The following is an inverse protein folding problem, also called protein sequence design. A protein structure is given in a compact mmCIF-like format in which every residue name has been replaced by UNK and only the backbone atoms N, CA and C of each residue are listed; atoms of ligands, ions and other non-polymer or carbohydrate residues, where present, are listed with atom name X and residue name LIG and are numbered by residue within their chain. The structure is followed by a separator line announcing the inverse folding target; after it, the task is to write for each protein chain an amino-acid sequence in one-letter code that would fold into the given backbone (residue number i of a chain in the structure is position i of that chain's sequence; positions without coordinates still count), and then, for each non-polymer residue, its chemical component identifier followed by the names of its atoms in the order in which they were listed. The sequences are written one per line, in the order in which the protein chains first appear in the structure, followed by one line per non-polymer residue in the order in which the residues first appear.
data_IF_291518338674
#
_entry.id   IF_291518338674
#
_cell.length_a   1.000
_cell.length_b   1.000
_cell.length_c   1.000
_cell.angle_alpha   90.00
_cell.angle_beta   90.00
_cell.angle_gamma   90.00
#
_symmetry.space_group_name_H-M   'P 1'
#
loop_
_entity.id
_entity.type
_entity.pdbx_description
1 polymer ?
#
# COMPACT_ATOMS: atom_id res chain seq x y z
N UNK A 1 -46.82 -36.66 -59.11
CA UNK A 1 -48.03 -37.06 -59.15
C UNK A 1 -47.95 -36.24 -60.52
N UNK A 2 -49.18 -37.28 -61.07
CA UNK A 2 -49.82 -36.70 -62.35
C UNK A 2 -51.41 -35.19 -62.45
N UNK A 3 -51.05 -34.29 -63.03
CA UNK A 3 -52.51 -33.42 -63.89
C UNK A 3 -51.53 -32.45 -64.75
N UNK A 4 -51.73 -31.96 -66.36
CA UNK A 4 -52.41 -32.35 -67.14
C UNK A 4 -53.60 -32.34 -67.35
N UNK A 5 -53.87 -30.83 -68.10
CA UNK A 5 -54.59 -30.87 -69.40
C UNK A 5 -54.27 -29.35 -69.90
N UNK A 6 -54.04 -28.66 -70.93
CA UNK A 6 -54.87 -29.12 -71.82
C UNK A 6 -55.99 -27.47 -72.10
N UNK A 7 -55.92 -26.52 -72.65
CA UNK A 7 -56.19 -26.64 -74.34
C UNK A 7 -56.30 -25.34 -74.96
N UNK A 8 -55.73 -25.60 -76.48
CA UNK A 8 -56.07 -24.59 -77.31
C UNK A 8 -55.98 -23.35 -77.52
N UNK A 9 -55.27 -22.83 -78.68
CA UNK A 9 -55.38 -21.11 -79.43
C UNK A 9 -57.04 -20.68 -79.62
N UNK A 10 -57.03 -19.47 -79.97
CA UNK A 10 -57.67 -19.32 -81.38
C UNK A 10 -57.38 -17.66 -82.06
N UNK A 11 -56.82 -18.08 -83.00
CA UNK A 11 -56.42 -16.40 -83.65
C UNK A 11 -57.59 -16.22 -84.38
N UNK A 12 -58.11 -14.35 -84.21
CA UNK A 12 -59.05 -14.20 -84.52
C UNK A 12 -58.86 -12.51 -85.06
N UNK A 13 -58.02 -12.26 -86.42
CA UNK A 13 -57.58 -11.18 -86.63
C UNK A 13 -58.84 -10.06 -87.28
N UNK A 14 -59.26 -9.09 -86.27
CA UNK A 14 -60.31 -8.28 -86.97
C UNK A 14 -59.95 -7.24 -86.40
N UNK A 15 -59.13 -6.28 -87.77
CA UNK A 15 -58.67 -5.35 -88.12
C UNK A 15 -59.72 -3.84 -88.00
N UNK A 16 -59.90 -3.59 -87.05
CA UNK A 16 -60.64 -1.88 -87.04
C UNK A 16 -59.60 -0.59 -86.66
N UNK A 17 -58.79 0.02 -87.80
CA UNK A 17 -58.48 1.25 -88.01
C UNK A 17 -58.65 1.99 -87.63
N UNK A 18 -58.79 2.51 -86.09
CA UNK A 18 -58.45 3.75 -85.93
C UNK A 18 -57.15 4.47 -86.05
N UNK A 19 -56.57 5.21 -86.49
CA UNK A 19 -55.95 6.67 -86.88
C UNK A 19 -55.38 6.58 -85.39
N UNK A 20 -55.11 6.03 -84.24
CA UNK A 20 -54.42 6.53 -83.31
C UNK A 20 -52.67 6.64 -83.75
N UNK A 21 -52.27 7.65 -82.98
CA UNK A 21 -51.20 8.64 -83.08
C UNK A 21 -50.48 7.39 -81.64
N UNK A 22 -49.41 6.88 -82.79
CA UNK A 22 -48.77 5.72 -82.21
C UNK A 22 -48.36 6.13 -80.62
N UNK A 23 -48.66 5.73 -79.32
CA UNK A 23 -48.24 5.69 -78.42
C UNK A 23 -46.70 5.69 -77.97
N UNK A 24 -45.85 6.26 -78.42
CA UNK A 24 -44.15 6.33 -78.27
C UNK A 24 -43.96 5.86 -77.05
N UNK A 25 -44.03 4.48 -76.17
CA UNK A 25 -43.86 4.36 -75.07
C UNK A 25 -42.34 4.24 -74.50
N UNK A 26 -41.74 5.53 -74.36
CA UNK A 26 -40.10 5.36 -73.77
C UNK A 26 -39.69 4.18 -72.86
N UNK A 27 -38.59 4.17 -72.76
CA UNK A 27 -38.21 3.00 -71.09
C UNK A 27 -37.00 4.62 -70.47
N UNK A 28 -37.56 4.75 -69.47
CA UNK A 28 -36.85 5.46 -68.69
C UNK A 28 -36.13 4.27 -68.03
N UNK A 29 -34.90 4.01 -67.67
CA UNK A 29 -34.09 3.02 -66.83
C UNK A 29 -33.19 3.80 -65.52
N UNK A 30 -33.40 3.41 -63.81
CA UNK A 30 -33.05 3.61 -63.26
C UNK A 30 -32.08 2.81 -62.98
N UNK A 31 -30.76 3.59 -62.92
CA UNK A 31 -29.14 3.10 -62.79
C UNK A 31 -28.55 2.97 -61.29
N UNK A 32 -28.38 2.44 -60.70
CA UNK A 32 -27.32 2.24 -59.43
C UNK A 32 -25.72 1.21 -59.80
N UNK A 33 -24.85 1.99 -59.22
CA UNK A 33 -23.49 1.45 -59.18
C UNK A 33 -22.94 1.28 -60.73
N UNK A 34 -24.10 1.75 -62.09
CA UNK A 34 -23.65 1.17 -63.08
C UNK A 34 -24.76 0.55 -63.77
N UNK A 35 -25.71 -0.80 -63.17
CA UNK A 35 -26.55 -1.49 -63.49
C UNK A 35 -27.88 -1.23 -63.25
N UNK A 36 -29.02 -1.65 -64.03
CA UNK A 36 -30.15 -1.37 -64.61
C UNK A 36 -30.96 -1.49 -62.89
N UNK A 37 -31.43 -1.03 -62.57
CA UNK A 37 -32.25 -1.29 -61.08
C UNK A 37 -33.87 -1.29 -60.95
N UNK A 38 -34.16 -1.05 -62.17
CA UNK A 38 -35.54 -0.87 -62.85
C UNK A 38 -35.84 -0.17 -64.00
N UNK A 39 -36.43 -0.89 -65.24
CA UNK A 39 -36.76 0.58 -66.13
C UNK A 39 -38.21 0.01 -65.69
N UNK A 40 -39.36 1.92 -66.32
CA UNK A 40 -40.17 2.38 -66.19
C UNK A 40 -40.90 2.71 -67.93
N UNK A 41 -41.54 1.70 -68.41
CA UNK A 41 -42.18 2.33 -69.74
C UNK A 41 -42.92 3.38 -69.54
N UNK A 42 -43.04 4.48 -70.10
CA UNK A 42 -44.08 5.98 -70.06
C UNK A 42 -44.30 6.74 -71.45
N UNK A 43 -45.24 7.73 -72.01
CA UNK A 43 -45.04 8.59 -72.85
C UNK A 43 -44.35 9.30 -73.02
N UNK A 44 -43.42 9.72 -71.52
CA UNK A 44 -42.68 10.51 -71.88
C UNK A 44 -42.98 12.48 -71.42
N UNK A 45 -44.35 12.27 -71.25
CA UNK A 45 -45.26 13.31 -70.74
C UNK A 45 -46.03 13.38 -69.58
N UNK A 46 -46.20 12.50 -68.49
CA UNK A 46 -46.64 12.32 -67.70
C UNK A 46 -46.06 11.89 -66.34
N UNK A 47 -46.58 12.49 -65.43
CA UNK A 47 -45.90 11.83 -63.85
C UNK A 47 -46.18 10.59 -63.95
N UNK A 48 -44.83 10.08 -63.60
CA UNK A 48 -44.33 8.36 -63.43
C UNK A 48 -44.60 8.41 -61.32
N UNK A 49 -44.45 6.73 -61.39
CA UNK A 49 -44.46 6.71 -60.08
C UNK A 49 -43.25 6.09 -60.01
N UNK A 50 -41.99 6.06 -59.36
CA UNK A 50 -41.30 5.87 -59.00
C UNK A 50 -41.04 4.65 -58.23
N UNK A 51 -39.54 3.44 -58.75
CA UNK A 51 -39.49 2.44 -57.99
C UNK A 51 -39.34 2.97 -56.12
N UNK A 52 -38.77 1.72 -55.41
CA UNK A 52 -38.71 2.13 -54.20
C UNK A 52 -36.96 2.42 -54.08
N UNK A 53 -36.67 3.11 -52.99
CA UNK A 53 -35.60 3.88 -52.88
C UNK A 53 -34.27 2.35 -53.14
N UNK A 54 -33.40 2.49 -53.72
CA UNK A 54 -32.16 1.66 -53.32
C UNK A 54 -31.89 1.32 -52.24
N UNK A 55 -31.17 0.35 -51.59
CA UNK A 55 -30.67 0.35 -50.57
C UNK A 55 -29.54 0.21 -51.01
N UNK A 56 -28.28 0.57 -50.22
CA UNK A 56 -26.73 0.09 -50.29
C UNK A 56 -25.88 0.75 -48.85
N UNK A 57 -25.28 -0.57 -48.89
CA UNK A 57 -24.70 -0.98 -47.16
C UNK A 57 -23.77 0.03 -47.22
N UNK A 58 -23.79 0.87 -45.56
CA UNK A 58 -23.02 2.31 -45.08
C UNK A 58 -23.27 3.47 -45.89
N UNK A 59 -24.34 3.49 -47.13
CA UNK A 59 -24.60 5.02 -47.43
C UNK A 59 -26.10 5.09 -47.31
N UNK A 60 -26.79 6.30 -47.37
CA UNK A 60 -27.73 6.68 -47.67
C UNK A 60 -28.51 6.87 -48.95
N UNK A 61 -29.36 6.63 -49.15
CA UNK A 61 -29.93 7.34 -50.70
C UNK A 61 -30.34 8.98 -50.99
N UNK A 62 -30.02 9.46 -51.67
CA UNK A 62 -30.09 10.72 -51.64
C UNK A 62 -31.15 10.98 -52.51
N UNK A 63 -31.30 10.47 -53.75
CA UNK A 63 -32.17 11.15 -54.70
C UNK A 63 -31.82 10.50 -56.05
N UNK A 64 -32.63 10.18 -57.16
CA UNK A 64 -32.44 10.09 -58.74
C UNK A 64 -31.67 11.40 -59.33
N UNK A 65 -31.11 11.48 -59.84
CA UNK A 65 -30.56 12.39 -60.94
C UNK A 65 -30.12 12.12 -62.49
N UNK A 66 -30.77 13.07 -63.64
CA UNK A 66 -30.75 13.08 -64.76
C UNK A 66 -28.96 13.31 -65.20
N UNK A 67 -28.40 13.66 -64.20
CA UNK A 67 -26.73 13.25 -64.67
C UNK A 67 -25.89 12.96 -63.59
N UNK A 68 -25.20 11.59 -64.44
CA UNK A 68 -24.62 10.86 -63.17
C UNK A 68 -23.28 10.81 -63.19
N UNK A 69 -22.34 11.45 -61.79
CA UNK A 69 -21.29 11.90 -61.16
C UNK A 69 -21.26 13.46 -61.45
N UNK A 70 -22.15 14.51 -61.84
CA UNK A 70 -22.20 15.71 -61.52
C UNK A 70 -23.51 16.21 -60.81
N UNK A 71 -24.37 15.49 -60.33
CA UNK A 71 -26.13 15.50 -59.76
C UNK A 71 -25.86 16.77 -59.34
N UNK A 72 -26.34 17.65 -60.78
CA UNK A 72 -26.99 18.98 -60.97
C UNK A 72 -28.35 19.09 -61.08
N UNK A 73 -28.97 17.85 -61.61
CA UNK A 73 -30.25 18.07 -62.33
C UNK A 73 -30.99 16.69 -61.96
N UNK A 74 -31.61 16.82 -60.31
CA UNK A 74 -32.36 15.95 -59.82
C UNK A 74 -33.73 15.83 -60.75
N UNK A 75 -33.94 14.27 -60.24
CA UNK A 75 -35.52 13.55 -61.46
C UNK A 75 -36.31 13.55 -60.22
N UNK A 76 -37.47 13.37 -60.52
CA UNK A 76 -38.37 13.38 -59.81
C UNK A 76 -39.76 12.65 -60.41
N UNK A 77 -40.98 12.22 -59.85
CA UNK A 77 -42.10 11.68 -60.24
C UNK A 77 -42.29 13.04 -61.23
N UNK A 78 -42.51 13.79 -61.30
CA UNK A 78 -42.62 14.89 -62.20
C UNK A 78 -42.09 15.43 -63.17
N UNK A 79 -40.81 15.19 -63.61
CA UNK A 79 -39.45 15.91 -63.45
C UNK A 79 -39.89 15.59 -65.25
N UNK A 80 -40.93 15.08 -65.77
CA UNK A 80 -41.37 14.50 -67.18
C UNK A 80 -42.97 15.30 -67.53
N UNK A 81 -43.23 16.34 -67.19
CA UNK A 81 -43.97 17.34 -66.83
C UNK A 81 -43.16 18.86 -67.80
N UNK A 82 -42.32 18.80 -66.66
CA UNK A 82 -41.29 19.92 -67.24
C UNK A 82 -40.47 19.58 -68.22
N UNK A 83 -39.56 17.96 -68.65
CA UNK A 83 -38.81 18.02 -69.68
C UNK A 83 -39.25 16.58 -70.04
N UNK A 84 -39.96 16.88 -71.25
CA UNK A 84 -40.60 15.32 -71.40
C UNK A 84 -39.68 14.88 -72.61
N UNK A 85 -40.03 13.39 -72.86
CA UNK A 85 -38.70 12.42 -73.00
C UNK A 85 -38.90 12.66 -74.58
N UNK A 86 -37.75 12.84 -75.52
CA UNK A 86 -37.58 12.38 -77.23
C UNK A 86 -36.77 10.93 -77.36
N UNK A 87 -36.26 10.73 -76.80
CA UNK A 87 -36.05 9.18 -76.52
C UNK A 87 -35.45 8.35 -75.07
N UNK A 88 -35.30 7.45 -75.06
CA UNK A 88 -35.10 6.04 -74.17
C UNK A 88 -33.67 6.57 -73.08
N UNK A 89 -34.14 6.69 -72.02
CA UNK A 89 -33.03 7.60 -70.98
C UNK A 89 -32.90 7.03 -69.93
N UNK A 90 -31.63 7.27 -69.17
CA UNK A 90 -31.22 7.08 -67.86
C UNK A 90 -31.50 7.66 -66.55
N UNK A 91 -31.72 7.54 -65.82
CA UNK A 91 -31.45 8.15 -64.40
C UNK A 91 -31.03 7.52 -63.37
N UNK A 92 -29.77 8.79 -62.55
CA UNK A 92 -29.20 7.68 -61.50
C UNK A 92 -28.86 7.90 -60.28
N UNK A 93 -29.07 7.04 -59.15
CA UNK A 93 -28.56 6.70 -57.96
C UNK A 93 -27.92 7.46 -57.23
N UNK A 94 -27.51 8.81 -56.56
CA UNK A 94 -26.81 9.25 -55.58
C UNK A 94 -27.28 8.75 -54.81
N UNK A 95 -26.06 8.70 -53.93
CA UNK A 95 -25.90 7.95 -52.39
C UNK A 95 -24.80 9.17 -51.93
N UNK A 96 -25.42 9.48 -50.71
CA UNK A 96 -24.30 10.09 -49.22
C UNK A 96 -24.08 9.02 -48.56
N UNK A 97 -22.87 9.14 -47.83
CA UNK A 97 -22.00 7.98 -47.22
C UNK A 97 -22.96 7.94 -45.59
N UNK A 98 -23.23 7.22 -44.62
CA UNK A 98 -23.54 7.15 -43.99
C UNK A 98 -22.37 7.54 -42.97
N UNK A 99 -22.87 8.57 -41.70
CA UNK A 99 -22.01 9.13 -40.84
C UNK A 99 -22.77 8.57 -39.14
N UNK A 100 -21.83 8.13 -38.70
CA UNK A 100 -22.41 7.25 -37.80
C UNK A 100 -22.75 7.89 -36.66
N UNK A 101 -22.30 9.56 -36.39
CA UNK A 101 -23.39 10.27 -35.72
C UNK A 101 -24.12 11.40 -36.31
N UNK A 102 -25.09 11.68 -35.33
CA UNK A 102 -26.09 12.29 -36.47
C UNK A 102 -27.03 13.16 -36.03
N UNK A 103 -27.14 14.62 -36.20
CA UNK A 103 -27.81 15.80 -35.82
C UNK A 103 -26.77 16.31 -34.82
N UNK A 104 -27.32 16.74 -33.74
CA UNK A 104 -26.81 16.98 -32.95
C UNK A 104 -25.30 16.30 -31.73
N UNK A 105 -25.42 15.22 -32.50
CA UNK A 105 -24.94 13.95 -31.62
C UNK A 105 -23.07 14.20 -31.66
N UNK A 106 -22.50 14.13 -30.70
CA UNK A 106 -21.05 13.85 -30.88
C UNK A 106 -20.23 12.53 -30.19
N UNK A 107 -18.93 11.75 -30.94
CA UNK A 107 -18.19 11.15 -30.27
C UNK A 107 -17.39 12.00 -29.54
N UNK A 108 -16.17 11.24 -28.32
CA UNK A 108 -15.32 11.87 -27.50
C UNK A 108 -14.28 10.80 -26.87
N UNK A 109 -13.27 10.63 -28.30
CA UNK A 109 -12.37 9.75 -28.49
C UNK A 109 -11.42 9.50 -26.81
N UNK A 110 -11.84 8.52 -26.38
CA UNK A 110 -10.46 8.12 -25.36
C UNK A 110 -11.00 8.82 -24.08
N UNK A 111 -12.54 9.03 -24.34
CA UNK A 111 -13.10 9.60 -22.75
C UNK A 111 -14.14 8.23 -22.33
N UNK A 112 -14.20 8.14 -21.22
CA UNK A 112 -15.75 7.35 -20.65
C UNK A 112 -16.68 7.95 -20.72
N UNK A 113 -17.69 7.36 -20.61
CA UNK A 113 -19.46 7.90 -21.10
C UNK A 113 -19.78 7.69 -19.80
N UNK A 114 -19.60 8.87 -18.79
CA UNK A 114 -20.29 8.62 -17.37
C UNK A 114 -21.84 9.05 -17.17
N UNK A 115 -22.49 9.63 -17.82
CA UNK A 115 -23.66 9.82 -17.98
C UNK A 115 -24.71 10.22 -19.61
N UNK A 116 -25.77 10.74 -19.72
CA UNK A 116 -26.68 10.93 -20.41
C UNK A 116 -25.79 12.73 -20.51
N UNK A 117 -25.04 12.88 -21.75
CA UNK A 117 -24.48 13.47 -22.58
C UNK A 117 -22.87 14.38 -21.47
N UNK A 118 -22.81 13.56 -20.64
CA UNK A 118 -21.47 13.78 -19.59
C UNK A 118 -20.34 12.05 -19.86
N UNK A 119 -19.32 12.77 -19.69
CA UNK A 119 -17.58 12.06 -20.13
C UNK A 119 -16.72 12.45 -19.41
N UNK A 120 -15.81 11.33 -18.84
CA UNK A 120 -14.62 12.00 -17.99
C UNK A 120 -13.71 11.61 -19.04
N UNK A 121 -12.54 11.87 -18.57
CA UNK A 121 -10.88 11.92 -19.14
C UNK A 121 -10.29 12.37 -17.96
N UNK A 122 -9.53 10.45 -17.28
CA UNK A 122 -8.19 10.85 -16.36
C UNK A 122 -6.80 11.18 -17.30
N UNK A 123 -6.31 12.32 -17.02
CA UNK A 123 -5.31 12.71 -17.66
C UNK A 123 -3.73 12.96 -16.57
N UNK A 124 -2.68 12.41 -16.94
CA UNK A 124 -1.68 12.45 -16.11
C UNK A 124 -1.24 13.94 -15.55
N UNK A 125 -0.52 14.01 -13.84
CA UNK A 125 -0.74 15.39 -13.55
C UNK A 125 0.29 16.39 -14.09
N UNK A 126 1.32 16.14 -14.94
CA UNK A 126 2.34 16.77 -15.80
C UNK A 126 1.35 17.35 -17.33
N UNK A 127 0.10 17.12 -17.38
CA UNK A 127 -0.94 17.42 -18.32
C UNK A 127 -1.51 18.87 -18.04
N UNK A 128 -1.02 19.91 -17.99
CA UNK A 128 -1.24 21.24 -17.69
C UNK A 128 -2.12 22.02 -18.58
N UNK A 129 -2.18 21.43 -20.38
CA UNK A 129 -3.06 22.27 -20.75
C UNK A 129 -3.45 20.51 -21.77
N UNK A 130 -4.69 20.52 -22.46
CA UNK A 130 -5.30 19.51 -23.60
C UNK A 130 -6.07 19.97 -24.41
N UNK A 131 -5.42 19.74 -25.42
CA UNK A 131 -6.96 19.84 -27.11
C UNK A 131 -7.78 18.77 -27.09
N UNK A 132 -8.77 19.38 -27.77
CA UNK A 132 -9.26 18.14 -27.88
C UNK A 132 -9.81 18.63 -29.24
N UNK A 133 -9.18 18.85 -30.20
CA UNK A 133 -9.50 19.10 -31.39
C UNK A 133 -9.95 18.24 -32.23
N UNK A 134 -8.86 16.80 -32.40
CA UNK A 134 -9.18 15.81 -33.20
C UNK A 134 -9.57 14.87 -32.07
N UNK A 135 -10.02 14.84 -31.04
CA UNK A 135 -10.93 13.70 -29.92
C UNK A 135 -12.55 14.00 -30.35
N UNK A 136 -13.25 15.01 -30.38
CA UNK A 136 -14.46 15.69 -30.72
C UNK A 136 -14.98 15.41 -31.81
N UNK A 137 -15.70 14.34 -32.15
CA UNK A 137 -15.93 13.90 -33.69
C UNK A 137 -17.49 14.37 -33.78
N UNK A 138 -18.31 14.98 -34.74
CA UNK A 138 -19.55 15.30 -35.56
C UNK A 138 -19.50 15.06 -36.82
N UNK A 139 -20.71 14.85 -37.60
CA UNK A 139 -21.21 14.93 -38.71
C UNK A 139 -20.80 15.73 -39.54
N UNK A 140 -20.43 15.76 -40.74
CA UNK A 140 -19.60 16.82 -41.62
C UNK A 140 -21.12 17.73 -41.78
N UNK A 141 -21.95 17.82 -41.76
CA UNK A 141 -23.58 18.82 -41.20
C UNK A 141 -23.53 19.42 -39.82
N UNK A 142 -22.55 19.43 -39.00
CA UNK A 142 -22.14 20.13 -37.85
C UNK A 142 -21.48 20.13 -37.69
N UNK A 143 -20.96 21.92 -36.76
CA UNK A 143 -20.24 22.28 -35.89
C UNK A 143 -20.29 21.59 -34.59
N UNK A 144 -18.80 21.61 -34.06
CA UNK A 144 -18.70 22.32 -31.91
C UNK A 144 -17.81 22.93 -31.74
N UNK A 145 -17.92 23.46 -30.82
CA UNK A 145 -17.30 24.79 -30.03
C UNK A 145 -17.14 24.62 -28.73
N UNK A 146 -15.94 24.76 -27.86
CA UNK A 146 -15.30 24.12 -26.62
C UNK A 146 -15.90 25.64 -26.00
N UNK A 147 -16.12 25.58 -24.40
CA UNK A 147 -16.36 26.46 -23.80
C UNK A 147 -16.20 26.18 -22.10
N UNK A 148 -16.04 27.17 -21.60
CA UNK A 148 -15.52 26.96 -19.85
C UNK A 148 -17.35 27.55 -19.00
N UNK A 149 -18.38 27.66 -19.60
CA UNK A 149 -19.77 27.93 -18.83
C UNK A 149 -20.86 26.61 -19.41
N UNK A 150 -21.71 26.54 -18.53
CA UNK A 150 -22.71 25.60 -18.48
C UNK A 150 -24.01 25.74 -19.96
N UNK A 151 -23.69 27.11 -20.14
CA UNK A 151 -24.70 27.78 -21.53
C UNK A 151 -23.90 27.54 -22.52
N UNK A 152 -22.68 27.81 -22.42
CA UNK A 152 -21.88 27.40 -24.36
C UNK A 152 -21.89 28.73 -24.76
N UNK A 153 -21.57 30.06 -24.29
CA UNK A 153 -21.60 31.58 -24.53
C UNK A 153 -19.86 31.39 -24.09
N UNK A 154 -19.16 31.43 -23.26
CA UNK A 154 -17.84 31.66 -23.04
C UNK A 154 -16.98 30.88 -24.00
N UNK A 155 -16.62 31.11 -24.71
CA UNK A 155 -15.78 29.92 -25.66
C UNK A 155 -14.55 30.31 -26.00
N UNK A 156 -13.82 28.42 -25.97
CA UNK A 156 -12.48 28.63 -26.32
C UNK A 156 -12.30 28.27 -27.47
N UNK A 157 -11.51 29.26 -28.45
CA UNK A 157 -11.40 29.04 -30.11
C UNK A 157 -10.58 28.24 -30.42
N UNK A 158 -9.40 28.11 -29.45
CA UNK A 158 -8.63 27.27 -29.98
C UNK A 158 -8.63 25.52 -29.46
N UNK A 159 -9.69 25.95 -29.03
CA UNK A 159 -10.21 24.02 -28.49
C UNK A 159 -8.88 23.44 -27.28
N UNK A 160 -8.22 24.60 -26.72
CA UNK A 160 -7.69 24.07 -25.70
C UNK A 160 -7.85 24.43 -24.19
N UNK A 161 -8.10 23.01 -23.59
CA UNK A 161 -8.56 23.24 -22.04
C UNK A 161 -6.85 23.35 -21.42
N UNK A 162 -7.36 24.39 -20.13
CA UNK A 162 -5.98 24.56 -19.40
C UNK A 162 -6.26 24.19 -18.04
N UNK A 163 -5.64 22.86 -17.23
CA UNK A 163 -5.87 22.13 -15.92
C UNK A 163 -5.81 22.39 -14.97
N UNK A 164 -6.13 23.04 -13.83
CA UNK A 164 -5.85 22.53 -12.40
C UNK A 164 -5.94 21.38 -12.10
N UNK A 165 -5.26 20.89 -10.81
CA UNK A 165 -5.05 19.33 -10.56
C UNK A 165 -6.98 18.84 -9.54
N UNK A 166 -6.85 18.20 -10.31
CA UNK A 166 -8.25 17.64 -9.84
C UNK A 166 -8.96 17.58 -11.20
N UNK A 167 -10.72 17.44 -10.87
CA UNK A 167 -11.50 18.04 -11.57
C UNK A 167 -12.03 19.50 -12.90
N UNK A 168 -11.56 19.64 -13.85
CA UNK A 168 -11.91 20.70 -14.74
C UNK A 168 -13.06 20.38 -15.46
N UNK A 169 -14.42 20.97 -15.73
CA UNK A 169 -14.79 20.89 -16.01
C UNK A 169 -15.30 21.38 -17.38
N UNK A 170 -15.60 21.37 -18.58
CA UNK A 170 -15.51 21.96 -19.54
C UNK A 170 -17.10 21.57 -20.61
N UNK A 171 -17.50 22.32 -21.39
CA UNK A 171 -18.61 21.88 -22.40
C UNK A 171 -18.26 21.90 -23.85
N UNK A 172 -18.98 20.98 -24.37
CA UNK A 172 -18.34 21.18 -25.79
C UNK A 172 -19.89 21.56 -26.38
N UNK A 173 -20.14 22.32 -26.71
CA UNK A 173 -21.78 23.20 -27.60
C UNK A 173 -21.72 22.12 -28.82
N UNK A 174 -22.68 21.21 -29.26
CA UNK A 174 -22.73 21.16 -31.07
C UNK A 174 -23.79 21.58 -31.69
N UNK A 175 -23.84 22.63 -32.81
CA UNK A 175 -24.75 23.18 -33.54
C UNK A 175 -24.83 21.88 -34.75
N UNK A 176 -26.03 21.70 -35.11
CA UNK A 176 -26.40 21.18 -36.27
C UNK A 176 -26.89 22.73 -37.45
N UNK A 177 -26.82 21.57 -38.87
CA UNK A 177 -27.54 22.59 -40.20
C UNK A 177 -29.07 23.51 -39.76
N UNK A 178 -29.69 22.59 -38.99
CA UNK A 178 -31.06 23.34 -38.89
C UNK A 178 -31.16 24.10 -37.59
N UNK A 179 -29.85 24.55 -37.13
CA UNK A 179 -29.92 25.58 -35.51
C UNK A 179 -30.08 24.70 -34.34
N UNK A 180 -30.49 22.91 -33.92
CA UNK A 180 -30.54 22.81 -33.30
C UNK A 180 -28.97 22.72 -32.68
N UNK A 181 -29.11 22.53 -31.14
CA UNK A 181 -27.74 22.96 -30.21
C UNK A 181 -28.21 21.46 -29.40
N UNK A 182 -26.97 20.89 -28.76
CA UNK A 182 -26.55 19.69 -27.79
C UNK A 182 -25.24 20.66 -27.68
N UNK A 183 -25.54 20.32 -25.55
CA UNK A 183 -24.52 20.35 -24.83
C UNK A 183 -23.97 19.25 -24.33
N UNK A 184 -22.36 18.97 -23.76
CA UNK A 184 -21.90 17.88 -23.42
C UNK A 184 -21.02 18.26 -22.31
N UNK A 185 -20.86 17.66 -21.28
CA UNK A 185 -19.94 17.66 -20.14
C UNK A 185 -19.32 17.30 -19.81
N UNK A 186 -17.94 17.86 -20.54
CA UNK A 186 -16.29 17.05 -20.24
C UNK A 186 -15.90 17.21 -18.52
N UNK A 187 -15.67 16.12 -18.20
CA UNK A 187 -14.36 16.40 -17.02
C UNK A 187 -13.01 15.90 -17.86
N UNK A 188 -12.19 17.13 -17.78
CA UNK A 188 -11.12 16.22 -17.69
C UNK A 188 -10.46 16.59 -16.21
N UNK A 189 -10.09 15.15 -15.49
CA UNK A 189 -9.65 15.10 -14.28
C UNK A 189 -7.90 14.87 -14.69
N UNK A 190 -7.03 16.13 -14.32
CA UNK A 190 -5.93 16.24 -14.10
C UNK A 190 -5.42 15.25 -12.73
N UNK A 191 -4.69 14.67 -12.76
CA UNK A 191 -4.84 13.40 -11.60
C UNK A 191 -3.62 14.57 -10.64
N UNK A 192 -3.59 14.16 -9.50
CA UNK A 192 -2.87 15.25 -8.23
C UNK A 192 -1.74 14.26 -7.69
N UNK A 193 -0.79 14.92 -7.25
CA UNK A 193 0.11 14.39 -6.58
C UNK A 193 -0.49 14.23 -5.07
N UNK A 194 -0.07 12.96 -4.98
CA UNK A 194 -0.87 12.25 -3.42
C UNK A 194 0.81 12.00 -2.72
N UNK A 195 0.57 12.40 -1.04
CA UNK A 195 1.63 12.40 -0.02
C UNK A 195 1.21 10.40 0.51
N UNK A 196 2.51 10.27 0.82
CA UNK A 196 2.08 8.86 1.64
C UNK A 196 3.33 8.51 2.42
N UNK A 197 2.47 8.56 3.18
CA UNK A 197 3.83 8.90 4.86
C UNK A 197 3.73 7.39 5.60
N UNK A 198 4.96 7.09 5.17
CA UNK A 198 5.50 6.29 6.32
C UNK A 198 5.94 6.19 7.57
N UNK A 199 4.55 6.21 8.56
CA UNK A 199 4.77 5.75 10.43
C UNK A 199 5.79 4.90 10.78
N UNK A 200 6.16 5.06 11.76
CA UNK A 200 7.37 4.42 12.38
C UNK A 200 8.70 4.42 12.03
N UNK A 201 9.18 4.49 10.95
CA UNK A 201 10.40 4.92 10.29
C UNK A 201 10.96 6.13 9.96
N UNK A 202 11.53 6.56 10.58
CA UNK A 202 12.01 7.88 10.24
C UNK A 202 11.14 8.77 9.30
N UNK A 203 10.07 8.71 9.59
CA UNK A 203 8.61 9.28 8.71
C UNK A 203 9.05 9.40 7.20
N UNK A 204 9.11 8.15 6.81
CA UNK A 204 9.74 8.25 4.66
C UNK A 204 8.29 8.73 4.63
N UNK A 205 8.33 10.22 3.35
CA UNK A 205 7.60 10.43 2.81
C UNK A 205 7.67 10.39 1.25
N UNK A 206 6.94 9.42 0.22
CA UNK A 206 6.81 9.05 -1.16
C UNK A 206 5.19 9.77 -1.48
N UNK A 207 6.16 10.63 -2.87
CA UNK A 207 4.89 11.24 -3.40
C UNK A 207 4.76 10.58 -5.12
N UNK A 208 2.90 9.78 -4.97
CA UNK A 208 2.88 9.43 -6.14
C UNK A 208 1.84 9.83 -6.68
N UNK A 209 1.56 9.74 -8.21
CA UNK A 209 0.18 10.46 -8.79
C UNK A 209 -0.79 9.23 -8.22
N UNK A 210 -1.75 9.95 -8.37
CA UNK A 210 -3.07 9.50 -8.34
C UNK A 210 -3.57 8.18 -9.30
N UNK A 211 -4.47 6.78 -9.15
CA UNK A 211 -4.26 5.90 -9.69
C UNK A 211 -3.02 4.99 -9.24
N UNK A 212 -1.63 5.85 -8.98
CA UNK A 212 -0.75 4.89 -9.10
C UNK A 212 -0.55 4.39 -7.67
N UNK A 213 0.78 3.62 -7.81
CA UNK A 213 0.91 2.15 -6.59
C UNK A 213 1.88 3.22 -5.78
N UNK A 214 1.95 2.95 -4.11
CA UNK A 214 2.77 3.35 -3.42
C UNK A 214 3.84 2.01 -3.31
N UNK A 215 5.44 2.84 -2.81
CA UNK A 215 6.74 1.13 -2.96
C UNK A 215 6.61 1.52 -1.70
N UNK A 216 6.63 -0.02 -1.03
CA UNK A 216 7.28 -0.41 0.62
C UNK A 216 8.73 0.34 0.73
N UNK A 217 8.96 0.42 1.94
CA UNK A 217 10.31 0.89 2.26
C UNK A 217 10.88 -0.51 2.19
N UNK A 218 12.42 -0.80 1.90
CA UNK A 218 12.71 -1.46 1.94
C UNK A 218 13.58 -2.09 3.58
N UNK A 219 13.64 -0.89 4.13
CA UNK A 219 13.95 -1.35 5.51
C UNK A 219 13.03 -0.44 6.40
N UNK A 220 12.80 -0.98 7.34
CA UNK A 220 11.41 -0.46 8.90
C UNK A 220 12.79 -0.56 10.00
N UNK A 221 12.89 0.06 10.70
CA UNK A 221 13.83 -0.32 12.09
C UNK A 221 13.15 0.31 13.32
N UNK A 222 13.08 -0.63 13.90
CA UNK A 222 12.52 0.27 15.46
C UNK A 222 13.22 -0.75 16.64
N UNK A 223 13.97 -0.07 17.51
CA UNK A 223 14.74 -0.77 18.32
C UNK A 223 13.36 -1.93 19.79
N UNK A 224 14.18 -3.13 20.23
CA UNK A 224 12.87 -3.85 20.78
C UNK A 224 11.92 -3.76 20.28
N UNK A 225 11.67 -3.63 18.44
CA UNK A 225 10.72 -4.79 17.63
C UNK A 225 11.72 -5.24 16.71
N UNK A 226 10.76 -6.28 16.01
CA UNK A 226 10.72 -7.17 15.05
C UNK A 226 9.71 -6.66 13.83
N UNK A 227 9.36 -5.82 12.50
CA UNK A 227 8.56 -5.89 11.70
C UNK A 227 7.97 -6.87 11.40
N UNK A 228 6.61 -6.70 11.44
CA UNK A 228 5.68 -7.79 10.84
C UNK A 228 5.46 -7.64 9.38
N UNK A 229 4.26 -6.47 9.18
CA UNK A 229 4.24 -5.58 7.52
C UNK A 229 3.62 -4.61 8.04
N UNK A 230 3.52 -3.85 6.88
CA UNK A 230 2.86 -2.71 6.78
C UNK A 230 1.08 -3.01 6.84
N UNK A 231 0.31 -1.70 7.23
CA UNK A 231 -1.24 -2.19 7.58
C UNK A 231 -1.59 -1.36 6.00
N UNK A 232 -1.12 -1.82 5.20
CA UNK A 232 -1.64 -1.57 3.44
C UNK A 232 -1.07 -2.33 2.59
N UNK A 233 -1.93 -2.48 1.30
CA UNK A 233 -1.85 -3.68 0.09
C UNK A 233 -1.37 -2.82 -0.85
N UNK A 234 0.29 -2.62 -1.18
CA UNK A 234 0.72 -1.96 -1.93
C UNK A 234 0.14 -2.47 -3.75
N UNK A 235 -0.61 -3.33 -3.66
CA UNK A 235 -1.41 -3.85 -5.13
C UNK A 235 -2.61 -2.91 -5.10
N UNK A 236 -2.82 -1.97 -4.18
CA UNK A 236 -4.13 -1.47 -4.18
C UNK A 236 -3.86 0.21 -4.74
N UNK A 237 -4.28 0.95 -5.70
CA UNK A 237 -3.67 2.22 -5.76
C UNK A 237 -3.99 3.39 -4.68
N UNK A 238 -3.29 4.97 -4.89
CA UNK A 238 -3.19 5.47 -4.16
C UNK A 238 -4.33 6.90 -4.78
N UNK A 239 -5.37 7.08 -4.02
CA UNK A 239 -6.89 7.99 -4.92
C UNK A 239 -6.56 9.51 -3.69
N UNK A 240 -6.00 9.39 -2.48
CA UNK A 240 -5.74 10.17 -1.87
C UNK A 240 -4.47 10.64 -1.13
N UNK A 241 -4.00 11.31 -0.39
CA UNK A 241 -3.14 11.50 1.35
C UNK A 241 -2.95 10.07 2.16
N UNK A 242 -2.16 9.52 2.00
CA UNK A 242 -2.58 8.13 2.61
C UNK A 242 -1.31 7.93 3.58
N UNK A 243 -1.58 7.95 5.00
CA UNK A 243 -0.30 7.46 5.95
C UNK A 243 -0.56 5.66 6.14
N UNK A 244 0.55 5.29 5.89
CA UNK A 244 0.82 3.44 5.85
C UNK A 244 1.39 3.92 7.41
N UNK A 245 1.01 2.68 8.14
CA UNK A 245 1.68 2.01 9.75
C UNK A 245 2.46 0.72 9.62
N UNK A 246 3.30 0.73 10.18
CA UNK A 246 4.31 -0.30 10.60
C UNK A 246 3.37 -1.41 11.88
N UNK A 247 3.57 -2.38 11.40
CA UNK A 247 3.15 -3.35 12.72
C UNK A 247 4.30 -3.67 13.15
N UNK A 248 4.61 -3.91 14.38
CA UNK A 248 5.66 -4.50 14.66
C UNK A 248 4.98 -5.59 15.98
N UNK A 249 6.14 -6.60 16.55
CA UNK A 249 5.96 -7.59 17.14
C UNK A 249 7.12 -7.16 18.02
N UNK A 250 6.57 -7.30 19.53
CA UNK A 250 8.10 -7.17 20.67
C UNK A 250 8.93 -7.90 20.70
N UNK A 251 10.27 -7.86 21.07
CA UNK A 251 11.55 -8.40 21.16
C UNK A 251 11.27 -8.98 21.76
N UNK A 252 11.52 -10.59 22.98
CA UNK A 252 11.81 -10.73 24.12
C UNK A 252 13.48 -11.09 23.98
N UNK A 253 14.05 -10.47 24.85
CA UNK A 253 15.69 -11.06 25.61
C UNK A 253 15.83 -11.56 26.23
N UNK A 254 17.07 -12.20 26.41
CA UNK A 254 17.52 -13.10 27.69
C UNK A 254 18.43 -12.09 28.71
N UNK A 255 18.19 -12.45 29.81
CA UNK A 255 18.87 -12.16 30.73
C UNK A 255 19.74 -13.12 30.80
N UNK A 256 20.77 -13.24 31.19
CA UNK A 256 22.10 -14.54 31.86
C UNK A 256 22.73 -13.49 32.75
N UNK A 257 23.25 -14.66 34.13
CA UNK A 257 23.54 -14.31 35.19
C UNK A 257 24.65 -14.79 35.29
N UNK A 258 26.06 -14.56 35.18
CA UNK A 258 26.93 -14.57 35.73
C UNK A 258 27.46 -15.06 37.10
N UNK A 259 27.29 -15.54 37.78
CA UNK A 259 27.02 -16.10 39.70
C UNK A 259 28.95 -16.13 40.10
N UNK A 260 29.90 -16.23 39.42
CA UNK A 260 30.91 -16.63 39.43
C UNK A 260 31.49 -17.01 41.03
N UNK A 261 30.53 -18.51 41.04
CA UNK A 261 30.74 -19.24 42.36
C UNK A 261 28.99 -18.99 43.13
N UNK A 262 28.09 -18.13 43.21
CA UNK A 262 27.14 -18.09 43.87
C UNK A 262 25.85 -18.96 43.22
N UNK A 263 25.09 -18.55 43.77
CA UNK A 263 23.21 -19.12 43.25
C UNK A 263 22.73 -17.69 43.24
N UNK A 264 21.76 -18.36 42.09
CA UNK A 264 21.10 -16.72 41.58
C UNK A 264 19.46 -16.80 42.47
N UNK A 265 18.86 -15.22 42.66
CA UNK A 265 17.44 -15.41 43.18
C UNK A 265 16.53 -15.63 42.27
N UNK A 266 15.54 -16.49 42.88
CA UNK A 266 14.40 -17.00 42.14
C UNK A 266 13.70 -16.11 41.36
N UNK A 267 14.05 -15.07 41.84
CA UNK A 267 12.55 -13.66 41.23
C UNK A 267 13.38 -12.48 40.44
N UNK A 268 14.57 -12.63 40.14
CA UNK A 268 15.66 -12.48 38.84
C UNK A 268 15.07 -13.31 37.56
N UNK A 269 13.94 -12.40 36.68
CA UNK A 269 14.03 -12.77 35.12
C UNK A 269 14.91 -13.08 34.50
N UNK A 270 15.02 -14.02 34.02
CA UNK A 270 15.65 -14.74 32.99
C UNK A 270 15.56 -13.97 31.75
N UNK A 271 14.01 -13.28 31.34
CA UNK A 271 13.95 -12.64 30.08
C UNK A 271 13.40 -11.43 30.48
N UNK A 272 13.13 -10.69 29.37
CA UNK A 272 12.55 -9.10 29.17
C UNK A 272 12.16 -8.58 27.94
N UNK A 273 11.54 -7.42 27.91
CA UNK A 273 11.01 -6.93 26.74
C UNK A 273 11.46 -5.16 26.81
N UNK A 274 11.90 -4.61 25.64
CA UNK A 274 12.01 -3.20 25.98
C UNK A 274 10.65 -1.93 26.24
N UNK A 275 9.31 -3.26 26.51
CA UNK A 275 8.31 -2.86 26.79
C UNK A 275 8.11 -2.77 28.47
N UNK A 276 9.06 -3.70 28.97
CA UNK A 276 8.99 -4.28 30.65
C UNK A 276 9.59 -2.70 31.30
N UNK A 277 8.54 -3.15 32.57
CA UNK A 277 8.72 -2.19 33.56
C UNK A 277 10.21 -2.05 34.49
N UNK A 278 10.49 -1.47 35.22
CA UNK A 278 12.05 -1.38 36.02
C UNK A 278 11.77 -3.01 36.65
N UNK A 279 13.11 -3.68 35.93
CA UNK A 279 13.15 -5.01 37.13
C UNK A 279 14.22 -4.68 38.03
N UNK A 280 13.70 -4.10 39.46
CA UNK A 280 14.91 -4.23 40.26
C UNK A 280 15.90 -5.94 40.54
N UNK A 281 16.97 -5.61 40.05
CA UNK A 281 17.90 -7.27 40.37
C UNK A 281 17.98 -7.02 42.14
N UNK A 282 17.42 -8.31 42.31
CA UNK A 282 17.98 -8.89 44.07
C UNK A 282 18.81 -9.68 43.87
N UNK A 283 18.96 -9.73 45.11
CA UNK A 283 20.64 -10.04 45.31
C UNK A 283 20.58 -11.81 45.22
N UNK A 284 22.09 -11.78 44.67
CA UNK A 284 22.34 -13.51 44.80
C UNK A 284 22.82 -13.94 45.76
N UNK A 285 23.11 -15.11 46.30
CA UNK A 285 23.35 -16.12 47.49
C UNK A 285 25.12 -16.54 47.18
N UNK A 286 25.87 -16.67 48.34
CA UNK A 286 27.35 -16.86 48.29
C UNK A 286 27.48 -17.33 49.96
N UNK A 287 28.14 -18.71 50.05
CA UNK A 287 28.80 -19.13 51.62
C UNK A 287 29.53 -18.71 52.01
N UNK A 288 30.27 -17.94 51.57
CA UNK A 288 31.68 -17.52 51.56
C UNK A 288 32.56 -15.79 50.83
N UNK A 289 31.31 -15.67 50.46
CA UNK A 289 31.16 -14.15 49.98
C UNK A 289 30.22 -13.17 50.07
N UNK A 290 30.31 -11.91 50.57
CA UNK A 290 29.39 -11.17 50.28
C UNK A 290 29.11 -10.57 48.61
N UNK A 291 27.56 -10.22 48.72
CA UNK A 291 27.41 -9.52 47.43
C UNK A 291 27.80 -8.20 47.19
N UNK A 292 28.41 -7.63 46.46
CA UNK A 292 29.02 -5.97 46.10
C UNK A 292 28.05 -5.61 45.62
N UNK A 293 27.55 -6.28 44.20
CA UNK A 293 26.66 -5.55 43.19
C UNK A 293 26.75 -6.31 41.83
N UNK A 294 25.56 -6.20 40.93
CA UNK A 294 25.50 -6.95 39.56
C UNK A 294 26.66 -5.46 38.99
N UNK A 295 27.22 -6.00 37.62
CA UNK A 295 27.73 -5.35 36.76
C UNK A 295 27.44 -6.24 35.06
N UNK A 296 28.07 -5.15 34.18
CA UNK A 296 27.61 -5.76 32.75
C UNK A 296 28.61 -5.90 32.15
N UNK A 297 30.13 -5.95 32.89
CA UNK A 297 31.48 -6.23 32.32
C UNK A 297 32.07 -7.29 33.05
N UNK A 298 32.90 -8.34 32.92
CA UNK A 298 33.27 -9.53 33.74
C UNK A 298 34.71 -8.87 34.41
N UNK A 299 35.14 -7.55 33.94
CA UNK A 299 36.41 -7.56 34.85
C UNK A 299 35.53 -6.06 36.13
N UNK A 300 34.59 -5.87 36.26
CA UNK A 300 33.77 -5.34 37.07
C UNK A 300 34.44 -3.61 36.66
N UNK A 301 34.38 -3.39 35.89
CA UNK A 301 35.00 -1.78 35.23
C UNK A 301 33.57 -0.94 35.02
N UNK A 302 32.53 -1.20 35.01
CA UNK A 302 31.33 -0.07 34.58
C UNK A 302 30.91 -0.01 35.67
N UNK A 303 30.11 1.03 35.73
CA UNK A 303 29.24 1.14 36.94
C UNK A 303 28.19 0.43 37.51
N UNK A 304 28.34 0.09 39.05
CA UNK A 304 27.44 -1.26 39.30
C UNK A 304 26.20 -0.39 39.05
N UNK A 305 24.86 -1.87 38.36
CA UNK A 305 23.64 -1.48 38.13
C UNK A 305 22.97 -2.54 39.44
N UNK A 306 21.67 -1.53 39.73
CA UNK A 306 20.25 -2.56 40.35
C UNK A 306 19.07 -2.45 40.04
N UNK A 307 19.12 -2.01 38.73
CA UNK A 307 17.82 -1.89 38.02
C UNK A 307 18.39 -1.82 36.39
N UNK A 308 17.33 -3.36 35.59
CA UNK A 308 17.00 -2.87 34.52
C UNK A 308 15.96 -1.62 34.05
N UNK A 309 16.09 -0.88 33.87
CA UNK A 309 14.52 0.13 33.40
C UNK A 309 14.34 0.01 31.74
N UNK A 310 13.25 0.41 31.52
CA UNK A 310 12.42 0.72 30.82
C UNK A 310 12.88 1.58 29.67
N UNK A 311 12.81 1.05 28.19
CA UNK A 311 13.71 0.95 27.35
C UNK A 311 14.59 0.50 27.01
N UNK A 312 15.28 -0.31 27.93
CA UNK A 312 16.26 -1.20 27.13
C UNK A 312 16.17 -2.60 26.94
N UNK A 313 16.83 -2.78 25.87
CA UNK A 313 16.60 -3.65 24.48
C UNK A 313 18.29 -4.47 24.21
N UNK A 314 17.99 -5.27 24.06
CA UNK A 314 19.46 -6.40 23.89
C UNK A 314 19.29 -7.60 25.12
N UNK A 315 19.95 -8.78 24.88
CA UNK A 315 20.41 -9.68 25.56
C UNK A 315 21.61 -9.18 26.66
N UNK A 316 21.49 -9.40 27.96
CA UNK A 316 22.30 -8.98 28.75
C UNK A 316 23.08 -10.28 29.54
N UNK A 317 23.97 -9.45 29.81
CA UNK A 317 24.93 -10.88 30.58
C UNK A 317 25.27 -9.76 31.68
N UNK A 318 25.05 -10.23 32.85
CA UNK A 318 25.31 -9.85 34.39
C UNK A 318 26.16 -10.53 35.10
N UNK A 319 27.15 -9.74 36.02
CA UNK A 319 28.13 -10.61 36.90
C UNK A 319 27.69 -10.29 37.88
N UNK A 320 27.69 -11.31 39.10
CA UNK A 320 28.15 -11.00 40.44
C UNK A 320 29.41 -10.82 40.89
N UNK A 321 29.47 -9.42 41.34
CA UNK A 321 30.33 -9.03 41.93
C UNK A 321 30.95 -9.56 43.64
N UNK A 322 31.28 -10.34 44.00
CA UNK A 322 31.80 -11.27 45.16
C UNK A 322 33.13 -10.16 46.08
N UNK A 323 32.96 -10.02 47.13
CA UNK A 323 33.93 -9.82 48.30
C UNK A 323 33.93 -10.46 49.48
N UNK A 324 34.74 -11.24 49.90
CA UNK A 324 35.17 -12.58 50.70
C UNK A 324 35.22 -12.09 51.82
N UNK A 325 34.00 -13.01 53.16
CA UNK A 325 33.54 -12.49 54.21
C UNK A 325 35.28 -12.93 55.10
N UNK A 326 36.17 -13.18 54.87
CA UNK A 326 37.23 -13.30 55.45
C UNK A 326 38.79 -13.27 54.69
N UNK A 327 39.56 -12.96 55.20
CA UNK A 327 41.43 -13.46 54.44
C UNK A 327 41.59 -14.74 54.65
N UNK A 328 41.91 -15.55 53.88
CA UNK A 328 43.12 -16.97 53.83
C UNK A 328 43.84 -16.63 53.19
N UNK A 329 44.75 -16.65 53.80
CA UNK A 329 46.09 -17.17 53.67
C UNK A 329 46.71 -18.40 52.99
N UNK A 330 47.02 -18.81 52.15
CA UNK A 330 48.04 -20.19 51.83
C UNK A 330 48.40 -20.93 52.64
N UNK A 331 48.61 -20.65 53.92
CA UNK A 331 49.14 -21.63 55.16
C UNK A 331 48.19 -21.87 55.49
N UNK A 332 46.65 -21.81 55.66
CA UNK A 332 46.01 -21.96 56.36
C UNK A 332 45.27 -21.08 57.27
N UNK A 333 45.93 -19.68 57.68
CA UNK A 333 45.74 -18.79 58.38
C UNK A 333 44.33 -17.73 57.98
N UNK A 334 43.36 -18.06 58.68
CA UNK A 334 41.91 -16.83 58.43
C UNK A 334 41.81 -15.63 59.25
N UNK A 335 41.86 -14.30 58.15
CA UNK A 335 42.09 -13.41 59.33
C UNK A 335 40.78 -12.52 58.74
N UNK A 336 40.64 -11.27 59.37
CA UNK A 336 39.27 -10.18 59.05
C UNK A 336 38.12 -10.82 58.97
N UNK A 337 37.38 -11.76 59.82
CA UNK A 337 36.12 -12.17 59.59
C UNK A 337 35.39 -10.84 60.13
N UNK A 338 34.83 -10.46 58.70
CA UNK A 338 34.03 -9.33 59.05
C UNK A 338 32.09 -9.87 58.73
N UNK A 339 31.09 -8.68 59.27
CA UNK A 339 29.87 -9.04 59.09
C UNK A 339 30.12 -7.30 57.86
N UNK A 340 30.87 -6.59 57.62
CA UNK A 340 30.75 -5.50 56.68
C UNK A 340 29.63 -4.48 57.29
N UNK A 341 29.05 -4.53 58.27
CA UNK A 341 28.22 -3.62 58.84
C UNK A 341 26.23 -4.57 59.11
N UNK A 342 26.72 -5.43 58.89
CA UNK A 342 25.66 -6.69 59.08
C UNK A 342 25.74 -6.63 60.48
N UNK A 343 24.78 -7.76 61.27
CA UNK A 343 24.67 -8.30 62.45
C UNK A 343 25.47 -9.44 62.75
N UNK A 344 27.23 -9.06 62.69
CA UNK A 344 28.20 -10.08 63.01
C UNK A 344 27.85 -10.57 64.44
N UNK A 345 26.53 -11.41 64.45
CA UNK A 345 26.36 -12.30 65.75
C UNK A 345 26.69 -13.39 65.79
N UNK A 346 26.71 -14.49 64.39
CA UNK A 346 26.88 -15.77 64.73
C UNK A 346 28.17 -15.60 63.30
N UNK A 347 29.18 -16.03 63.35
CA UNK A 347 30.16 -16.77 62.34
C UNK A 347 30.33 -18.37 62.11
N UNK A 348 30.76 -19.13 61.37
CA UNK A 348 30.92 -20.15 60.76
C UNK A 348 32.25 -19.83 60.29
N UNK A 349 33.47 -20.86 60.84
CA UNK A 349 34.89 -20.81 60.10
C UNK A 349 34.67 -22.48 59.56
N UNK A 350 34.50 -22.89 58.34
CA UNK A 350 34.55 -24.04 58.05
C UNK A 350 35.76 -25.14 57.76
N UNK A 351 36.41 -26.29 57.68
CA UNK A 351 37.51 -26.89 58.00
C UNK A 351 37.94 -26.78 56.44
N UNK A 352 37.86 -26.13 55.74
CA UNK A 352 38.26 -26.01 54.54
C UNK A 352 37.51 -24.78 53.39
N UNK A 353 38.28 -23.86 53.05
CA UNK A 353 37.84 -23.05 51.91
C UNK A 353 38.95 -23.13 50.80
N UNK A 354 38.52 -23.29 49.45
CA UNK A 354 38.84 -22.70 48.27
C UNK A 354 39.85 -24.06 48.38
N UNK A 355 39.79 -25.04 48.72
CA UNK A 355 40.60 -26.26 48.82
C UNK A 355 41.76 -26.20 49.64
N UNK A 356 42.02 -24.78 50.43
CA UNK A 356 42.96 -24.93 51.58
C UNK A 356 42.06 -24.94 53.06
N UNK A 357 43.01 -26.31 53.97
CA UNK A 357 42.84 -26.48 55.19
C UNK A 357 42.84 -25.28 55.97
N UNK A 358 41.82 -24.63 56.82
CA UNK A 358 41.45 -23.54 57.61
C UNK A 358 42.43 -24.30 58.80
N UNK A 359 43.57 -23.74 59.22
CA UNK A 359 44.71 -23.94 60.29
C UNK A 359 44.73 -23.81 61.30
N UNK A 360 44.66 -21.79 61.47
CA UNK A 360 44.88 -20.88 62.24
C UNK A 360 44.09 -20.10 61.94
N UNK A 361 43.16 -19.61 63.29
CA UNK A 361 42.29 -17.87 63.06
C UNK A 361 43.63 -17.09 63.59
N UNK A 362 43.78 -16.38 62.71
CA UNK A 362 44.87 -15.16 62.90
C UNK A 362 44.78 -13.94 63.59
N UNK A 363 45.71 -12.97 64.06
CA UNK A 363 45.50 -11.87 64.34
C UNK A 363 44.88 -10.88 63.78
N UNK A 364 44.21 -10.19 65.02
CA UNK A 364 42.86 -9.14 64.30
C UNK A 364 41.47 -10.22 63.47
N UNK A 365 41.54 -11.60 63.89
CA UNK A 365 40.30 -12.46 62.64
C UNK A 365 39.44 -11.42 62.90
N UNK A 366 38.87 -11.57 64.40
CA UNK A 366 37.45 -10.80 64.68
C UNK A 366 36.88 -9.08 64.88
N UNK A 367 38.33 -8.86 64.60
CA UNK A 367 38.37 -7.06 64.71
C UNK A 367 37.33 -6.12 64.65
N UNK A 368 36.25 -6.53 63.47
CA UNK A 368 35.03 -5.92 62.84
C UNK A 368 34.12 -6.32 63.62
N UNK A 369 34.34 -7.69 64.25
CA UNK A 369 32.62 -8.21 64.89
C UNK A 369 32.20 -7.59 66.08
N UNK A 370 31.56 -6.49 66.60
CA UNK A 370 30.96 -6.22 67.88
C UNK A 370 29.82 -6.29 68.68
N UNK A 371 29.38 -7.11 67.50
CA UNK A 371 28.07 -7.64 67.91
C UNK A 371 28.14 -9.51 68.09
N UNK A 372 29.46 -9.92 68.24
CA UNK A 372 29.77 -11.53 68.26
C UNK A 372 28.85 -12.23 69.20
N UNK A 373 28.34 -13.18 69.08
CA UNK A 373 27.40 -14.06 70.15
C UNK A 373 27.74 -15.74 69.94
N UNK A 374 28.21 -15.53 68.88
CA UNK A 374 28.60 -17.58 68.75
C UNK A 374 29.53 -17.21 67.23
N UNK A 375 30.84 -18.39 67.54
CA UNK A 375 31.28 -18.81 66.58
C UNK A 375 31.72 -20.23 66.45
N UNK A 376 31.66 -21.19 65.39
CA UNK A 376 31.33 -22.06 65.17
C UNK A 376 32.74 -22.56 64.31
N UNK A 377 33.59 -23.22 64.89
CA UNK A 377 35.20 -23.64 64.44
C UNK A 377 34.92 -24.85 63.83
N UNK A 378 35.25 -25.47 62.99
CA UNK A 378 35.44 -26.46 61.85
C UNK A 378 36.97 -27.34 62.43
N UNK A 379 36.97 -28.48 62.04
CA UNK A 379 38.03 -29.84 62.55
C UNK A 379 39.43 -29.14 62.39
N UNK A 380 39.91 -29.15 61.80
CA UNK A 380 40.96 -28.22 60.47
C UNK A 380 41.83 -27.41 61.72
N UNK A 381 41.09 -26.21 62.35
CA UNK A 381 41.87 -25.33 62.97
C UNK A 381 42.04 -25.58 63.98
N UNK A 382 43.74 -25.79 64.22
CA UNK A 382 44.89 -26.15 65.40
C UNK A 382 45.33 -24.82 65.95
N UNK A 383 45.12 -24.19 65.40
CA UNK A 383 45.48 -22.56 66.26
C UNK A 383 44.66 -21.51 66.06
N UNK A 384 44.95 -20.73 67.37
CA UNK A 384 44.23 -19.32 67.15
C UNK A 384 45.41 -18.07 67.74
N UNK A 385 45.73 -17.38 67.46
CA UNK A 385 46.38 -16.31 67.64
C UNK A 385 46.34 -15.31 68.55
N UNK A 386 46.90 -15.13 69.66
CA UNK A 386 47.37 -13.76 70.39
C UNK A 386 46.17 -12.13 69.55
N UNK A 387 45.43 -12.07 70.36
CA UNK A 387 44.38 -10.82 70.01
C UNK A 387 44.02 -11.14 68.50
N UNK A 388 43.64 -12.56 68.38
CA UNK A 388 42.19 -12.44 67.13
C UNK A 388 40.82 -12.07 67.76
N UNK A 389 40.56 -11.77 68.48
CA UNK A 389 39.68 -11.00 69.53
C UNK A 389 40.30 -9.69 70.11
N UNK A 390 39.30 -8.47 69.60
CA UNK A 390 40.04 -7.38 70.17
C UNK A 390 39.81 -6.92 71.59
N UNK A 391 38.70 -7.48 72.53
CA UNK A 391 38.05 -7.21 73.64
C UNK A 391 37.70 -8.07 74.78
N UNK A 392 38.31 -8.27 75.55
CA UNK A 392 37.48 -9.36 76.55
C UNK A 392 36.27 -8.98 76.69
N UNK A 393 35.79 -7.81 76.91
CA UNK A 393 34.28 -7.55 77.49
C UNK A 393 33.38 -8.11 76.50
N UNK A 394 33.75 -8.69 75.05
CA UNK A 394 32.88 -9.37 73.88
C UNK A 394 32.82 -11.01 74.57
N UNK A 395 34.02 -11.30 75.15
CA UNK A 395 34.43 -12.17 74.94
C UNK A 395 33.59 -13.41 76.16
N UNK A 396 32.68 -12.77 76.95
CA UNK A 396 31.52 -12.60 78.25
C UNK A 396 30.44 -13.40 77.41
N UNK A 397 29.98 -13.43 76.03
CA UNK A 397 28.90 -13.54 75.48
C UNK A 397 28.97 -14.65 74.36
N UNK A 398 30.12 -15.35 74.00
CA UNK A 398 30.07 -16.85 73.18
C UNK A 398 30.40 -18.06 73.67
N UNK A 399 29.25 -18.56 73.80
CA UNK A 399 29.30 -19.95 74.25
C UNK A 399 30.18 -21.18 73.09
N UNK A 400 31.75 -21.06 73.22
CA UNK A 400 32.66 -21.97 72.78
C UNK A 400 32.57 -23.35 72.46
N UNK A 401 31.97 -24.04 71.38
CA UNK A 401 31.56 -25.68 71.37
C UNK A 401 32.69 -25.91 70.47
N UNK A 402 34.08 -25.98 70.97
CA UNK A 402 34.99 -26.90 70.41
C UNK A 402 35.40 -28.55 70.38
N UNK A 403 34.99 -29.29 69.48
CA UNK A 403 35.15 -30.36 68.93
C UNK A 403 36.51 -30.45 68.91
N UNK A 404 37.15 -30.51 70.43
CA UNK A 404 38.85 -31.58 71.16
C UNK A 404 39.68 -30.06 70.78
N UNK A 405 40.59 -29.91 71.91
CA UNK A 405 41.93 -29.31 71.64
C UNK A 405 42.45 -28.04 71.56
N UNK A 406 41.33 -27.16 71.77
CA UNK A 406 41.71 -25.89 71.80
C UNK A 406 41.19 -25.29 73.03
N UNK A 407 41.93 -25.69 73.96
CA UNK A 407 42.08 -24.62 75.72
C UNK A 407 43.54 -24.36 75.93
N UNK A 408 44.52 -24.67 74.85
CA UNK A 408 46.40 -24.02 75.70
C UNK A 408 46.48 -23.06 74.71
N UNK A 409 45.43 -22.03 74.99
CA UNK A 409 46.12 -20.90 74.32
C UNK A 409 45.67 -19.77 75.48
N UNK A 410 44.77 -19.72 76.34
CA UNK A 410 44.15 -19.46 77.23
C UNK A 410 45.05 -19.15 77.97
N UNK A 411 46.63 -19.10 77.86
CA UNK A 411 47.56 -18.14 78.64
C UNK A 411 48.23 -17.37 78.31
N UNK A 412 48.16 -15.90 78.01
CA UNK A 412 49.14 -14.81 78.43
C UNK A 412 49.11 -13.60 78.84
N UNK A 413 49.06 -12.58 79.89
CA UNK A 413 49.14 -11.22 80.31
C UNK A 413 47.70 -10.96 80.72
N UNK A 414 47.61 -10.17 81.33
CA UNK A 414 46.80 -9.41 82.37
C UNK A 414 47.31 -7.78 82.55
#
# INVERSE_FOLDING_TARGET
MIIVSIMLFCLSLSLFAFVGCGKVDFKLNFVVDGEVYATISTNGKEAIKLPANPEKEGYVFDGWYWDNEVWKKPFTANSLLDTPLSSDMSVYAKFEKEEAVKGTQAEFDGFEKIGENKYLKKVSNDTEIFSLGTLVKVNSKSSWQLSSDVYGNNLIENKIATLAAGDNIYYVKVTSEDSDIQLYVLNIHRRKICSVIFADCDAQTQYVEEDSFAVAPTTANRNGYTFESWNFDFTAPIVENTVINAKWNVVTYNIEYELNGGENNTENPITYTIESKDIVLETPSHSDYYFVGWYQTADFSDDMISTISPGSYGNKTLYAKWKSKYFLFSNGTITGLTDYGKTCSEIVIPEKLCNITVTTIGRGAFSRCTNLTSVTIGNGVTSIDYMAINSERDFRKTQQKTPNNIENSLQMIA
#
